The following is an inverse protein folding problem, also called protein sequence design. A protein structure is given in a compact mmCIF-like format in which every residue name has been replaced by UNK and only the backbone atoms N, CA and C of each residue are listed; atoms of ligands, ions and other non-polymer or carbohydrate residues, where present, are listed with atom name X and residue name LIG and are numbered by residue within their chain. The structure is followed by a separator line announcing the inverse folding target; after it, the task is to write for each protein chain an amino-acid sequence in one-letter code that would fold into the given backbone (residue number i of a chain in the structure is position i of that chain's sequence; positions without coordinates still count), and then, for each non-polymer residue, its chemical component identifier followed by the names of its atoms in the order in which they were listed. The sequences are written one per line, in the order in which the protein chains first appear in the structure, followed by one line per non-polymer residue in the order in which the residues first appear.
data_IF_089236164023
#
_entry.id   IF_089236164023
#
_cell.length_a   1.000
_cell.length_b   1.000
_cell.length_c   1.000
_cell.angle_alpha   90.00
_cell.angle_beta   90.00
_cell.angle_gamma   90.00
#
_symmetry.space_group_name_H-M   'P 1'
#
loop_
_entity.id
_entity.type
_entity.pdbx_description
1 polymer ?
#
# COMPACT_ATOMS: atom_id res chain seq x y z
N UNK A 1 -17.95 11.07 -12.67
CA UNK A 1 -17.45 10.60 -11.72
C UNK A 1 -18.21 9.33 -10.74
N UNK A 2 -17.47 9.17 -9.97
CA UNK A 2 -18.23 7.60 -9.51
C UNK A 2 -19.57 7.75 -9.17
N UNK A 3 -20.19 8.16 -9.22
CA UNK A 3 -21.91 8.22 -9.53
C UNK A 3 -22.32 8.02 -10.98
N UNK A 4 -21.81 8.62 -11.41
CA UNK A 4 -22.31 8.51 -13.29
C UNK A 4 -21.92 7.16 -13.84
N UNK A 5 -20.20 6.64 -13.18
CA UNK A 5 -19.93 4.93 -13.62
C UNK A 5 -21.20 4.18 -12.69
N UNK A 6 -21.49 4.36 -12.35
CA UNK A 6 -22.48 3.67 -11.40
C UNK A 6 -23.74 3.31 -12.35
N UNK A 7 -24.24 4.73 -12.25
CA UNK A 7 -25.67 4.89 -13.04
C UNK A 7 -25.64 4.44 -14.21
N UNK A 8 -24.33 4.54 -15.64
CA UNK A 8 -24.30 4.16 -16.32
C UNK A 8 -24.15 2.92 -16.92
N UNK A 9 -23.24 1.72 -15.85
CA UNK A 9 -23.11 0.54 -15.73
C UNK A 9 -24.16 -0.51 -16.15
N UNK A 10 -23.68 -1.51 -16.47
CA UNK A 10 -24.60 -2.56 -16.71
C UNK A 10 -24.96 -3.12 -15.18
N UNK A 11 -24.96 -2.51 -14.27
CA UNK A 11 -25.28 -3.30 -12.85
C UNK A 11 -27.03 -3.56 -12.70
N UNK A 12 -27.87 -4.02 -11.89
CA UNK A 12 -29.10 -4.05 -12.10
C UNK A 12 -29.98 -3.06 -11.41
N UNK A 13 -30.54 -2.97 -11.47
CA UNK A 13 -31.54 -1.28 -10.63
C UNK A 13 -31.35 -1.28 -9.28
N UNK A 14 -31.31 -2.56 -8.35
CA UNK A 14 -31.34 -2.70 -6.79
C UNK A 14 -30.04 -1.85 -6.44
N UNK A 15 -28.56 -2.20 -7.35
CA UNK A 15 -27.38 -1.79 -7.15
C UNK A 15 -27.28 -0.37 -7.69
N UNK A 16 -27.97 -0.33 -7.88
CA UNK A 16 -28.46 1.44 -8.17
C UNK A 16 -29.57 2.12 -7.29
N UNK A 17 -29.56 2.14 -6.79
CA UNK A 17 -30.71 2.92 -5.48
C UNK A 17 -29.23 4.09 -4.64
N UNK A 18 -30.15 5.10 -4.64
CA UNK A 18 -29.32 5.69 -3.67
C UNK A 18 -28.63 6.05 -2.81
N UNK A 19 -29.10 4.75 -1.20
CA UNK A 19 -28.35 4.35 -0.50
C UNK A 19 -27.13 3.55 -0.51
N UNK A 20 -27.36 2.82 -1.96
CA UNK A 20 -25.91 1.59 -2.13
C UNK A 20 -24.91 2.54 -2.81
N UNK A 21 -25.10 3.48 -3.93
CA UNK A 21 -24.54 4.79 -4.73
C UNK A 21 -23.62 5.05 -3.31
N UNK A 22 -24.37 5.63 -1.89
CA UNK A 22 -23.87 6.23 -1.19
C UNK A 22 -22.67 5.31 -0.37
N UNK A 23 -23.03 3.90 -0.12
CA UNK A 23 -21.90 3.30 0.50
C UNK A 23 -20.93 3.11 -0.48
N UNK A 24 -21.06 2.92 -1.56
CA UNK A 24 -20.11 3.00 -2.54
C UNK A 24 -19.42 3.93 -2.37
N UNK A 25 -20.06 5.07 -1.79
CA UNK A 25 -19.15 6.13 -2.77
C UNK A 25 -18.21 6.45 -1.06
N UNK A 26 -18.83 6.46 0.04
CA UNK A 26 -18.56 6.60 1.35
C UNK A 26 -17.11 5.37 1.55
N UNK A 27 -17.25 4.32 1.22
CA UNK A 27 -16.23 2.86 0.97
C UNK A 27 -15.15 3.69 0.47
N UNK A 28 -15.09 4.31 -1.09
CA UNK A 28 -14.17 4.39 -2.06
C UNK A 28 -13.40 5.87 -1.52
N UNK A 29 -14.29 6.40 -0.81
CA UNK A 29 -13.58 7.87 -0.50
C UNK A 29 -12.71 7.67 0.28
N UNK A 30 -13.68 7.29 1.42
CA UNK A 30 -12.84 6.87 2.85
C UNK A 30 -11.56 6.05 2.47
N UNK A 31 -11.46 4.65 1.63
CA UNK A 31 -10.41 4.00 1.50
C UNK A 31 -9.56 4.75 0.70
N UNK A 32 -9.30 6.15 0.29
CA UNK A 32 -8.39 6.23 -1.18
C UNK A 32 -8.17 7.53 -0.42
N UNK A 33 -8.48 8.23 0.56
CA UNK A 33 -8.20 9.52 1.29
C UNK A 33 -7.25 9.23 2.67
N UNK A 34 -8.09 8.56 3.89
CA UNK A 34 -7.44 8.08 4.57
C UNK A 34 -6.03 7.78 4.85
N UNK A 35 -6.13 6.88 3.78
CA UNK A 35 -4.65 5.89 3.63
C UNK A 35 -3.49 6.55 3.20
N UNK A 36 -3.72 7.48 1.92
CA UNK A 36 -2.75 7.97 1.18
C UNK A 36 -2.63 8.93 2.25
N UNK A 37 -3.14 9.75 3.24
CA UNK A 37 -3.24 11.15 3.75
C UNK A 37 -2.15 10.59 4.87
N UNK A 38 -2.46 9.16 5.29
CA UNK A 38 -1.58 8.93 6.37
C UNK A 38 -0.17 8.37 5.73
N UNK A 39 -0.14 7.95 4.63
CA UNK A 39 1.71 7.15 4.25
C UNK A 39 1.70 8.92 3.78
N UNK A 40 1.65 9.38 3.49
CA UNK A 40 1.97 11.04 2.94
C UNK A 40 2.62 11.60 3.86
N UNK A 41 1.56 11.94 4.78
CA UNK A 41 2.06 12.15 6.27
C UNK A 41 3.60 11.74 6.83
N UNK A 42 3.50 10.63 7.03
CA UNK A 42 4.60 9.87 7.71
C UNK A 42 5.57 10.16 6.67
N UNK A 43 5.70 10.02 5.32
CA UNK A 43 6.55 10.18 4.67
C UNK A 43 7.13 11.36 4.27
N UNK A 44 6.02 12.32 4.47
CA UNK A 44 6.89 13.54 4.58
C UNK A 44 7.72 14.47 5.98
N UNK A 45 6.88 13.59 7.33
CA UNK A 45 7.66 14.07 8.28
C UNK A 45 8.93 13.57 8.08
N UNK A 46 9.47 12.21 7.89
CA UNK A 46 11.01 11.68 7.62
C UNK A 46 11.84 12.66 6.46
N UNK A 47 11.06 13.51 5.22
CA UNK A 47 11.66 13.42 4.33
C UNK A 47 12.19 14.75 5.02
N UNK A 48 11.50 15.68 6.00
CA UNK A 48 11.78 17.14 6.03
C UNK A 48 12.57 16.98 7.68
N UNK A 49 12.40 15.74 8.27
CA UNK A 49 12.99 15.58 9.50
C UNK A 49 14.83 15.36 9.09
N UNK A 50 14.80 14.58 7.84
CA UNK A 50 16.18 14.16 6.94
C UNK A 50 17.02 15.11 5.61
N UNK A 51 17.81 15.84 5.79
CA UNK A 51 18.08 16.83 5.34
C UNK A 51 18.68 16.28 4.16
N UNK A 52 19.45 14.99 3.94
CA UNK A 52 20.10 14.69 3.25
C UNK A 52 19.11 14.15 2.24
N UNK A 53 17.90 13.24 2.67
CA UNK A 53 16.84 12.54 1.94
C UNK A 53 16.28 14.06 0.96
N UNK A 54 15.81 14.99 1.57
CA UNK A 54 15.59 15.92 1.15
C UNK A 54 16.02 17.04 0.46
N UNK A 55 17.42 17.37 0.13
CA UNK A 55 18.40 17.59 -0.57
C UNK A 55 18.37 17.28 -2.04
N UNK A 56 18.71 15.73 -1.74
CA UNK A 56 18.44 14.47 -2.78
C UNK A 56 17.30 14.27 -3.76
N UNK A 57 16.46 14.44 -2.80
CA UNK A 57 15.09 14.65 -3.52
C UNK A 57 14.54 15.25 -4.24
N UNK A 58 15.14 16.92 -3.49
CA UNK A 58 14.69 18.44 -4.31
C UNK A 58 15.96 17.77 -5.65
N UNK A 59 17.05 17.91 -5.97
CA UNK A 59 18.06 17.38 -6.55
C UNK A 59 17.88 16.59 -7.95
N UNK A 60 16.87 15.86 -7.57
CA UNK A 60 16.54 14.70 -8.84
C UNK A 60 15.41 15.65 -9.19
N UNK A 61 14.17 16.12 -8.69
CA UNK A 61 13.10 16.77 -8.91
C UNK A 61 13.36 17.64 -9.67
N UNK A 62 14.52 18.67 -9.81
CA UNK A 62 14.79 19.71 -10.28
C UNK A 62 15.22 19.61 -11.98
N UNK A 63 15.42 18.45 -12.33
CA UNK A 63 15.88 17.56 -13.52
C UNK A 63 14.74 17.37 -14.66
N UNK A 64 13.51 17.79 -14.00
CA UNK A 64 12.48 17.23 -14.63
C UNK A 64 10.89 18.44 -14.77
N UNK A 65 10.20 18.49 -15.66
CA UNK A 65 8.96 19.05 -15.41
C UNK A 65 7.97 18.36 -14.17
N UNK A 66 7.98 18.64 -13.22
CA UNK A 66 7.13 18.50 -12.23
C UNK A 66 5.24 18.20 -12.50
N UNK A 67 5.02 18.53 -13.99
CA UNK A 67 3.57 18.42 -14.08
C UNK A 67 3.57 17.09 -14.95
N UNK A 68 5.18 17.05 -15.02
CA UNK A 68 4.32 14.96 -15.94
C UNK A 68 4.44 14.32 -15.18
N UNK A 69 3.41 13.45 -15.12
CA UNK A 69 3.42 12.36 -14.23
C UNK A 69 4.16 11.37 -14.72
N UNK A 70 4.30 11.35 -16.01
CA UNK A 70 4.80 10.09 -16.66
C UNK A 70 6.44 9.94 -16.27
N UNK A 71 6.98 11.63 -16.31
CA UNK A 71 8.28 11.74 -16.04
C UNK A 71 8.29 11.60 -14.35
N UNK A 72 7.93 11.87 -13.35
CA UNK A 72 8.21 11.87 -12.46
C UNK A 72 8.28 10.64 -11.62
N UNK A 73 7.28 9.48 -12.52
CA UNK A 73 7.48 8.09 -12.12
C UNK A 73 8.64 6.99 -12.37
N UNK A 74 8.92 7.82 -13.09
CA UNK A 74 10.50 7.19 -13.37
C UNK A 74 11.65 8.00 -12.85
N UNK A 75 11.74 8.52 -11.73
CA UNK A 75 12.10 9.07 -10.97
C UNK A 75 12.88 7.73 -9.54
N UNK A 76 14.27 7.28 -10.09
CA UNK A 76 14.54 6.26 -9.13
C UNK A 76 14.68 6.56 -7.35
N UNK A 77 14.80 7.76 -7.00
CA UNK A 77 14.83 8.45 -5.34
C UNK A 77 13.35 8.41 -4.99
N UNK A 78 12.35 9.15 -5.62
CA UNK A 78 11.35 9.28 -5.63
C UNK A 78 10.43 8.31 -5.51
N UNK A 79 10.76 7.41 -6.30
CA UNK A 79 10.50 6.04 -6.33
C UNK A 79 10.82 5.48 -4.98
N UNK A 80 12.11 5.31 -4.70
CA UNK A 80 12.91 4.82 -3.24
C UNK A 80 12.21 5.40 -2.15
N UNK A 81 12.04 6.70 -2.03
CA UNK A 81 11.23 7.12 -1.01
C UNK A 81 9.64 7.09 -0.86
N UNK A 82 9.35 6.83 -1.91
CA UNK A 82 7.68 6.66 -1.62
C UNK A 82 7.52 4.99 -1.28
N UNK A 83 8.22 4.24 -1.59
CA UNK A 83 8.38 2.61 -1.27
C UNK A 83 8.58 2.59 0.54
N UNK A 84 9.92 3.40 0.46
CA UNK A 84 9.76 3.37 1.75
C UNK A 84 8.83 3.82 2.82
N UNK A 85 8.21 4.87 2.20
CA UNK A 85 7.48 5.91 3.21
C UNK A 85 6.13 4.88 3.12
N UNK A 86 5.72 4.34 1.99
CA UNK A 86 4.63 2.88 2.35
C UNK A 86 5.23 1.85 3.16
N UNK A 87 6.23 1.10 3.59
CA UNK A 87 6.81 0.40 4.33
C UNK A 87 6.36 1.01 6.10
N UNK A 88 7.18 1.77 6.68
CA UNK A 88 6.79 2.71 7.73
C UNK A 88 5.75 2.92 8.13
N UNK A 89 4.64 3.35 6.88
CA UNK A 89 3.72 4.02 7.32
C UNK A 89 2.27 2.77 6.67
N UNK A 90 2.06 1.85 7.61
CA UNK A 90 0.77 0.93 7.70
C UNK A 90 -0.23 1.77 6.75
N UNK A 91 -0.42 2.03 6.21
CA UNK A 91 -2.03 2.63 5.86
C UNK A 91 -3.43 1.92 6.88
N UNK A 92 -3.67 0.61 6.88
CA UNK A 92 -4.46 -0.52 7.51
C UNK A 92 -3.54 -1.10 8.01
N UNK A 93 -3.04 -1.24 9.84
CA UNK A 93 -2.39 -1.82 10.73
C UNK A 93 -3.01 -3.11 10.74
N UNK A 94 -4.51 -3.46 11.13
CA UNK A 94 -5.65 -4.50 11.02
C UNK A 94 -5.39 -5.61 10.81
N UNK A 95 -5.17 -6.88 11.05
CA UNK A 95 -5.52 -7.82 10.45
C UNK A 95 -6.98 -8.22 9.78
N UNK A 96 -5.84 -8.47 8.54
CA UNK A 96 -7.36 -8.18 7.07
C UNK A 96 -7.66 -9.87 6.73
N UNK A 97 -8.51 -10.73 8.26
CA UNK A 97 -8.77 -11.97 8.57
C UNK A 97 -9.29 -12.41 6.86
N UNK A 98 -9.21 -13.88 6.79
CA UNK A 98 -9.56 -15.00 5.85
C UNK A 98 -10.55 -15.96 7.00
N UNK A 99 -11.24 -15.82 6.36
CA UNK A 99 -12.31 -17.50 6.96
C UNK A 99 -12.73 -18.43 5.87
N UNK A 100 -12.29 -19.69 5.63
CA UNK A 100 -12.92 -20.65 4.98
C UNK A 100 -14.11 -21.36 5.81
N UNK A 101 -15.25 -20.80 5.26
CA UNK A 101 -16.17 -21.23 6.21
C UNK A 101 -16.64 -22.73 6.11
N UNK A 102 -16.42 -23.17 5.14
CA UNK A 102 -16.85 -24.89 4.24
C UNK A 102 -16.27 -25.39 4.12
N UNK A 103 -15.03 -25.57 4.67
CA UNK A 103 -13.65 -26.41 4.26
C UNK A 103 -12.74 -26.34 5.54
N UNK A 104 -11.54 -26.94 6.07
CA UNK A 104 -10.43 -27.26 6.86
C UNK A 104 -9.21 -26.45 5.65
N UNK A 105 -8.55 -25.42 5.83
CA UNK A 105 -7.11 -25.14 5.13
C UNK A 105 -6.12 -25.80 5.24
N UNK A 106 -6.07 -26.47 4.86
CA UNK A 106 -4.33 -27.33 4.46
C UNK A 106 -3.10 -26.54 3.94
N UNK A 107 -2.14 -26.03 5.34
CA UNK A 107 -0.94 -25.28 4.87
C UNK A 107 0.08 -26.20 4.95
N UNK A 108 1.08 -27.13 4.57
CA UNK A 108 2.02 -27.77 4.72
C UNK A 108 1.64 -29.00 5.55
N UNK A 109 2.18 -29.14 6.91
CA UNK A 109 1.84 -29.75 8.27
C UNK A 109 0.34 -29.68 8.42
N UNK A 110 0.20 -28.34 8.53
CA UNK A 110 -0.64 -27.36 9.41
C UNK A 110 -2.10 -27.99 9.12
N UNK A 111 -2.69 -28.15 9.50
CA UNK A 111 -5.05 -28.46 9.63
C UNK A 111 -4.94 -27.41 10.16
N UNK A 112 -5.85 -26.21 9.36
CA UNK A 112 -6.46 -25.36 10.31
C UNK A 112 -8.03 -25.23 10.28
N UNK A 113 -8.78 -25.67 10.89
CA UNK A 113 -10.52 -25.52 10.64
C UNK A 113 -11.15 -24.62 10.37
N UNK A 114 -11.96 -24.94 9.62
CA UNK A 114 -13.01 -24.20 9.01
C UNK A 114 -14.03 -23.29 9.82
N UNK A 115 -13.78 -22.21 9.69
CA UNK A 115 -14.19 -21.13 10.57
C UNK A 115 -13.44 -20.37 11.33
N UNK A 116 -12.12 -20.96 11.33
CA UNK A 116 -10.73 -20.61 11.89
C UNK A 116 -10.73 -19.01 10.71
N UNK A 117 -10.50 -17.79 11.75
CA UNK A 117 -9.71 -16.28 10.99
C UNK A 117 -8.46 -16.49 10.92
N UNK A 118 -7.86 -16.85 9.53
CA UNK A 118 -6.58 -16.52 9.24
C UNK A 118 -5.97 -14.87 8.68
N UNK A 119 -5.01 -14.34 9.32
CA UNK A 119 -4.44 -13.03 8.80
C UNK A 119 -3.04 -13.08 8.87
N UNK A 120 -2.35 -12.11 8.21
CA UNK A 120 -1.14 -11.45 8.04
C UNK A 120 -1.13 -9.76 8.88
N UNK A 121 -0.07 -9.92 9.34
CA UNK A 121 0.15 -8.49 9.71
C UNK A 121 1.51 -7.61 9.21
N UNK A 122 0.85 -6.84 8.33
CA UNK A 122 1.55 -5.96 7.76
C UNK A 122 2.56 -5.03 8.18
N UNK A 123 2.41 -4.69 9.45
CA UNK A 123 3.44 -3.80 10.37
C UNK A 123 4.39 -4.76 10.80
N UNK A 124 4.23 -6.28 11.21
CA UNK A 124 5.38 -6.81 11.77
C UNK A 124 5.83 -7.63 10.72
N UNK A 125 5.44 -7.63 9.51
CA UNK A 125 6.68 -7.69 8.21
C UNK A 125 7.21 -7.29 7.71
N UNK A 126 6.63 -5.93 7.47
CA UNK A 126 7.18 -4.53 7.48
C UNK A 126 8.83 -4.02 8.12
N UNK A 127 8.40 -3.81 9.47
CA UNK A 127 9.28 -4.17 10.74
C UNK A 127 10.06 -5.18 10.99
N UNK A 128 10.30 -6.34 10.66
CA UNK A 128 10.70 -7.36 10.33
C UNK A 128 12.62 -7.07 10.53
N UNK A 129 13.19 -6.80 11.53
CA UNK A 129 14.66 -6.45 11.50
C UNK A 129 15.69 -7.55 10.53
N UNK A 130 15.39 -8.60 11.15
CA UNK A 130 16.85 -9.45 11.48
C UNK A 130 16.46 -10.07 10.22
N UNK A 131 15.61 -10.44 9.10
CA UNK A 131 15.41 -10.96 8.15
C UNK A 131 15.66 -9.84 6.42
N UNK A 132 14.70 -8.55 7.06
CA UNK A 132 14.90 -7.89 5.59
C UNK A 132 15.32 -6.30 5.65
N UNK A 133 14.71 -5.59 6.70
CA UNK A 133 14.76 -4.74 6.84
C UNK A 133 15.54 -4.26 8.08
N UNK A 134 17.22 -4.20 8.42
CA UNK A 134 17.87 -3.41 9.19
C UNK A 134 17.84 -2.13 9.80
N UNK A 135 17.22 -2.01 10.91
CA UNK A 135 16.79 -0.46 10.92
C UNK A 135 15.34 0.01 10.61
N UNK A 136 14.35 -0.81 10.71
CA UNK A 136 12.93 -0.88 10.37
C UNK A 136 12.44 0.44 10.78
N UNK A 137 12.52 0.65 11.61
CA UNK A 137 12.13 2.10 11.80
C UNK A 137 12.26 3.35 11.44
N UNK A 138 13.53 3.20 10.56
CA UNK A 138 14.17 4.48 9.80
C UNK A 138 13.96 4.89 8.82
N UNK A 139 13.45 5.66 8.01
CA UNK A 139 13.04 6.06 6.59
C UNK A 139 14.51 5.83 6.01
N UNK A 140 14.96 4.69 5.01
CA UNK A 140 15.97 4.88 4.18
C UNK A 140 15.90 4.36 2.70
N UNK A 141 15.76 4.93 2.41
CA UNK A 141 15.24 5.09 0.59
C UNK A 141 16.25 4.18 0.14
N UNK A 142 16.98 4.17 0.43
CA UNK A 142 18.56 3.44 -0.21
C UNK A 142 18.70 2.03 -0.32
N UNK A 143 17.47 1.33 0.34
CA UNK A 143 17.24 0.24 0.61
C UNK A 143 16.47 -0.67 -1.36
N UNK A 144 15.90 0.38 -1.47
CA UNK A 144 15.31 0.73 -2.75
C UNK A 144 16.20 0.70 -4.31
N UNK A 145 17.21 1.04 -3.87
CA UNK A 145 17.85 1.32 -4.89
C UNK A 145 19.23 0.34 -5.35
N UNK A 146 19.62 -0.67 -5.08
CA UNK A 146 20.26 -1.56 -4.64
C UNK A 146 19.73 -3.00 -5.64
N UNK A 147 20.04 -2.79 -7.07
CA UNK A 147 18.74 -4.13 -7.32
C UNK A 147 18.51 -5.52 -7.12
N UNK A 148 19.63 -5.96 -6.14
CA UNK A 148 19.81 -6.72 -5.46
C UNK A 148 18.99 -7.18 -4.09
N UNK A 149 19.11 -5.95 -3.43
CA UNK A 149 18.64 -5.64 -2.52
C UNK A 149 16.86 -5.68 -2.64
N UNK A 150 16.32 -4.89 -3.84
CA UNK A 150 15.00 -4.23 -3.97
C UNK A 150 14.41 -5.96 -4.12
N UNK A 151 15.06 -6.81 -5.12
CA UNK A 151 14.36 -8.17 -5.55
C UNK A 151 14.32 -9.05 -4.18
N UNK A 152 14.82 -8.43 -3.01
CA UNK A 152 14.57 -9.33 -1.53
C UNK A 152 13.07 -8.71 -0.70
N UNK A 153 13.69 -7.21 -1.03
CA UNK A 153 13.09 -6.83 -0.54
C UNK A 153 11.47 -6.71 -1.00
N UNK A 154 10.97 -6.61 -2.63
CA UNK A 154 9.75 -6.98 -2.94
C UNK A 154 8.91 -7.95 -2.58
N UNK A 155 9.76 -9.17 -2.50
CA UNK A 155 8.94 -10.27 -1.76
C UNK A 155 8.09 -9.91 -0.56
N UNK A 156 8.83 -9.34 0.45
CA UNK A 156 8.35 -9.05 1.84
C UNK A 156 8.01 -7.21 1.69
N UNK A 157 7.48 -7.05 0.31
CA UNK A 157 7.15 -5.59 0.36
C UNK A 157 5.33 -5.45 -0.19
N UNK A 158 4.14 -5.30 0.38
CA UNK A 158 2.87 -5.50 0.81
C UNK A 158 1.81 -4.31 0.71
N UNK A 159 2.38 -3.17 1.00
CA UNK A 159 1.56 -2.39 1.53
C UNK A 159 0.02 -2.10 0.93
N UNK A 160 0.03 -2.90 -0.08
CA UNK A 160 -1.76 -3.06 -0.73
C UNK A 160 -2.00 -4.26 -1.10
N UNK A 161 -1.93 -5.47 -0.31
CA UNK A 161 -2.06 -6.72 0.40
C UNK A 161 -1.35 -7.34 -1.12
N UNK A 162 -1.65 -8.88 -1.28
CA UNK A 162 -1.45 -9.49 -2.18
C UNK A 162 -3.07 -10.47 -2.18
N UNK A 163 -2.84 -11.54 -3.97
CA UNK A 163 -3.96 -12.20 -4.13
C UNK A 163 -5.23 -11.25 -4.58
N UNK A 164 -6.22 -11.95 -4.54
CA UNK A 164 -7.45 -11.61 -4.97
C UNK A 164 -8.45 -10.55 -4.17
N UNK A 165 -7.73 -10.23 -2.92
CA UNK A 165 -8.12 -9.32 -2.38
C UNK A 165 -7.09 -7.90 -2.25
N UNK A 166 -6.36 -7.89 -3.08
CA UNK A 166 -5.48 -6.85 -3.15
C UNK A 166 -5.80 -5.60 -3.84
N UNK A 167 -5.78 -3.98 -2.96
CA UNK A 167 -6.00 -3.30 -3.23
C UNK A 167 -6.08 -2.52 -4.63
N UNK A 168 -7.35 -2.27 -4.81
CA UNK A 168 -8.26 -1.95 -6.59
C UNK A 168 -7.83 -0.17 -6.33
N UNK A 169 -6.86 0.37 -5.71
CA UNK A 169 -6.34 1.68 -5.92
C UNK A 169 -5.08 1.85 -5.93
N UNK A 170 -4.59 0.44 -6.05
CA UNK A 170 -2.89 0.67 -6.47
C UNK A 170 -2.39 1.13 -7.56
N UNK A 171 -3.19 1.75 -8.28
CA UNK A 171 -2.76 2.72 -9.72
C UNK A 171 -2.05 3.45 -9.57
#
# INVERSE_FOLDING_TARGET
TIVHEIMDSKLPAPEKTTNRIFDELATVTGAGFETTAGALRVALFHIFDNENILKQLRTELATIDTHNLKALEQLPYLKAVLMEGMRISPAVATRMARIAPDRDILYNEWRILAGTPVGMTLVLLHMEETLWYPDPRRLNPDRWLDPDGEQTLHKNFAPFLRGTRACIGMQ
#
